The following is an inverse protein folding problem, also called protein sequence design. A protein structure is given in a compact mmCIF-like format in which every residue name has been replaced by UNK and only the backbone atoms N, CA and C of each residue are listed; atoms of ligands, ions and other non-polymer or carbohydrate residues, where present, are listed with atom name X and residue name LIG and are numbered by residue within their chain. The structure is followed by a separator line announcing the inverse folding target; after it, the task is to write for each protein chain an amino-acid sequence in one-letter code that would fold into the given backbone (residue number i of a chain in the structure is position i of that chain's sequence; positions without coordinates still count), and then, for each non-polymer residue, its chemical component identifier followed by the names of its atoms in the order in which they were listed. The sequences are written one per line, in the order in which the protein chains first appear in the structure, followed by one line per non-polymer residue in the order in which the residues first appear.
data_IF_988428822245
#
_entry.id   IF_988428822245
#
_cell.length_a   1.000
_cell.length_b   1.000
_cell.length_c   1.000
_cell.angle_alpha   90.00
_cell.angle_beta   90.00
_cell.angle_gamma   90.00
#
_symmetry.space_group_name_H-M   'P 1'
#
loop_
_entity.id
_entity.type
_entity.pdbx_description
1 polymer ?
#
# COMPACT_ATOMS: atom_id res chain seq x y z
N UNK A 1 -9.49 -5.00 -25.73
CA UNK A 1 -8.39 -4.86 -24.98
C UNK A 1 -8.70 -5.17 -23.66
N UNK A 2 -8.29 -6.20 -22.72
CA UNK A 2 -8.29 -6.44 -21.54
C UNK A 2 -6.68 -5.91 -21.00
N UNK A 3 -7.30 -5.22 -19.89
CA UNK A 3 -6.69 -4.99 -18.83
C UNK A 3 -6.53 -5.01 -17.59
N UNK A 4 -5.56 -5.70 -16.71
CA UNK A 4 -5.76 -5.95 -15.43
C UNK A 4 -4.78 -5.18 -14.37
N UNK A 5 -4.95 -5.46 -13.24
CA UNK A 5 -3.85 -5.00 -11.97
C UNK A 5 -3.25 -5.81 -11.27
N UNK A 6 -1.86 -5.41 -10.92
CA UNK A 6 -1.08 -6.01 -9.76
C UNK A 6 -2.35 -5.81 -8.39
N UNK A 7 -2.87 -6.45 -7.64
CA UNK A 7 -3.76 -6.14 -6.19
C UNK A 7 -3.35 -6.73 -5.64
N UNK A 8 -2.90 -6.21 -4.70
CA UNK A 8 -2.79 -6.36 -3.05
C UNK A 8 -4.07 -7.73 -2.22
N UNK A 9 -4.75 -7.24 -2.63
CA UNK A 9 -5.76 -7.74 -1.99
C UNK A 9 -6.97 -6.35 -1.59
N UNK A 10 -8.36 -7.30 -1.00
CA UNK A 10 -9.15 -6.26 -1.01
C UNK A 10 -9.84 -6.18 0.54
N UNK A 11 -10.24 -5.36 1.43
CA UNK A 11 -10.94 -5.49 2.63
C UNK A 11 -12.19 -5.56 2.39
N UNK A 12 -13.15 -6.11 3.32
CA UNK A 12 -14.27 -5.76 3.92
C UNK A 12 -15.19 -4.30 3.43
N UNK A 13 -15.80 -3.74 2.92
CA UNK A 13 -16.71 -3.07 2.99
C UNK A 13 -16.28 -2.37 4.32
N UNK A 14 -17.64 -3.20 5.17
CA UNK A 14 -17.63 -2.94 6.32
C UNK A 14 -16.90 -2.53 7.26
N UNK A 15 -15.69 -3.47 7.44
CA UNK A 15 -14.34 -2.82 7.97
C UNK A 15 -14.01 -1.35 7.61
N UNK A 16 -14.06 -1.02 6.99
CA UNK A 16 -13.51 0.45 5.86
C UNK A 16 -14.76 1.84 6.92
N UNK A 17 -16.14 1.34 6.28
CA UNK A 17 -17.38 1.99 6.93
C UNK A 17 -17.01 2.05 8.52
N UNK A 18 -17.13 0.76 9.11
CA UNK A 18 -16.89 1.24 10.23
C UNK A 18 -15.50 2.22 11.02
N UNK A 19 -13.89 2.12 10.14
CA UNK A 19 -13.51 3.08 10.41
C UNK A 19 -13.71 4.39 9.85
N UNK A 20 -14.33 4.59 9.05
CA UNK A 20 -14.87 6.01 8.45
C UNK A 20 -15.77 6.68 9.89
N UNK A 21 -16.63 5.48 10.14
CA UNK A 21 -17.82 6.23 11.53
C UNK A 21 -16.78 6.47 12.66
N UNK A 22 -15.73 5.75 13.14
CA UNK A 22 -14.86 5.84 13.98
C UNK A 22 -14.15 6.89 13.98
N UNK A 23 -13.52 7.62 12.71
CA UNK A 23 -13.06 9.23 13.02
C UNK A 23 -14.14 10.20 12.90
N UNK A 24 -15.35 9.88 12.12
CA UNK A 24 -16.19 10.56 12.37
C UNK A 24 -16.66 11.16 13.62
N UNK A 25 -16.78 9.88 13.92
CA UNK A 25 -17.40 10.41 15.84
C UNK A 25 -16.18 10.85 16.88
N UNK A 26 -15.21 10.25 16.89
CA UNK A 26 -13.88 10.98 17.51
C UNK A 26 -13.67 12.35 17.06
N UNK A 27 -13.42 12.73 16.28
CA UNK A 27 -13.40 14.43 15.52
C UNK A 27 -14.56 14.97 15.64
N UNK A 28 -15.75 14.57 16.05
CA UNK A 28 -16.67 15.72 15.56
C UNK A 28 -17.15 16.26 14.03
N UNK A 29 -16.83 14.73 12.93
CA UNK A 29 -16.33 15.88 11.40
C UNK A 29 -17.32 14.47 10.68
N UNK A 30 -17.82 14.90 9.34
CA UNK A 30 -18.31 14.25 8.47
C UNK A 30 -17.17 14.09 7.49
N UNK A 31 -16.82 12.59 6.77
CA UNK A 31 -15.85 12.59 5.70
C UNK A 31 -16.71 12.79 4.40
N UNK A 32 -16.12 13.97 3.78
CA UNK A 32 -16.69 13.96 2.41
C UNK A 32 -16.07 13.32 1.28
N UNK A 33 -14.34 12.90 1.71
CA UNK A 33 -13.91 11.92 0.61
C UNK A 33 -12.62 11.39 1.63
N UNK A 34 -12.23 10.06 0.66
CA UNK A 34 -11.39 9.46 1.10
C UNK A 34 -10.19 9.06 0.13
N UNK A 35 -8.99 9.45 0.11
CA UNK A 35 -8.08 8.77 -1.27
C UNK A 35 -6.93 8.02 -0.30
N UNK A 36 -6.56 6.70 -0.68
CA UNK A 36 -5.70 5.59 -0.40
C UNK A 36 -4.53 6.18 -0.73
N UNK A 37 -4.62 6.68 -1.91
CA UNK A 37 -2.94 6.80 -2.31
C UNK A 37 -2.61 8.91 -2.49
N UNK A 38 -2.67 9.27 -1.21
CA UNK A 38 -2.36 10.86 -2.04
C UNK A 38 -0.76 11.26 -2.08
N UNK A 39 -0.41 11.91 -3.27
CA UNK A 39 0.71 11.73 -4.11
C UNK A 39 1.49 13.41 -3.55
N UNK A 40 0.91 13.78 -2.47
CA UNK A 40 0.78 14.96 -2.29
C UNK A 40 2.29 15.33 -1.21
N UNK A 41 2.97 14.06 -1.10
CA UNK A 41 3.92 14.04 -0.42
C UNK A 41 5.32 12.99 -1.46
N UNK A 42 4.47 12.75 -2.66
CA UNK A 42 5.20 12.21 -3.44
C UNK A 42 5.04 10.92 -3.65
N UNK A 43 5.37 9.79 -4.40
CA UNK A 43 4.91 8.16 -4.30
C UNK A 43 5.57 7.62 -3.12
N UNK A 44 4.49 6.85 -2.58
CA UNK A 44 4.65 6.11 -1.29
C UNK A 44 2.90 6.29 0.03
N UNK A 45 3.60 5.86 0.80
CA UNK A 45 2.38 4.94 1.42
C UNK A 45 1.27 6.13 2.32
N UNK A 46 1.29 7.44 1.40
CA UNK A 46 0.03 8.26 2.39
C UNK A 46 -1.10 8.20 1.73
N UNK A 47 -2.22 8.46 2.48
CA UNK A 47 -3.67 8.40 2.64
C UNK A 47 -3.70 9.67 2.99
N UNK A 48 -5.04 10.60 1.97
CA UNK A 48 -5.62 12.02 2.85
C UNK A 48 -7.46 11.47 2.94
N UNK A 49 -7.95 12.74 3.66
CA UNK A 49 -9.30 12.69 4.11
C UNK A 49 -9.78 13.73 3.63
N UNK A 50 -11.32 14.39 3.74
CA UNK A 50 -11.59 15.89 3.38
C UNK A 50 -12.50 15.48 4.81
N UNK A 51 -12.38 16.46 5.52
CA UNK A 51 -13.80 16.77 6.45
C UNK A 51 -14.20 17.67 6.40
N UNK A 52 -15.90 17.94 6.67
CA UNK A 52 -16.61 18.96 7.16
C UNK A 52 -17.33 18.87 8.57
N UNK A 53 -17.26 19.94 9.11
CA UNK A 53 -17.56 20.31 11.00
C UNK A 53 -18.65 21.22 10.78
N UNK A 54 -19.30 21.04 12.11
CA UNK A 54 -20.70 21.59 12.37
C UNK A 54 -20.59 23.34 11.77
N UNK A 55 -19.57 23.98 11.78
CA UNK A 55 -19.52 25.38 11.04
C UNK A 55 -19.13 25.34 9.65
N UNK A 56 -19.61 24.20 9.03
CA UNK A 56 -19.29 24.16 7.47
C UNK A 56 -17.50 24.36 7.15
N UNK A 57 -16.56 24.24 7.74
CA UNK A 57 -15.24 24.36 7.31
C UNK A 57 -14.86 23.01 7.52
N UNK A 58 -14.22 23.04 5.97
CA UNK A 58 -13.74 22.14 5.33
C UNK A 58 -12.08 22.31 5.22
N UNK A 59 -11.36 20.90 6.17
CA UNK A 59 -10.27 20.75 6.40
C UNK A 59 -10.08 18.98 5.54
N UNK A 60 -8.48 19.50 4.78
CA UNK A 60 -8.04 18.20 4.45
C UNK A 60 -7.27 17.54 5.20
N UNK A 61 -6.88 16.18 5.26
CA UNK A 61 -5.59 15.81 6.65
C UNK A 61 -5.54 14.88 5.53
N UNK A 62 -3.61 14.85 5.23
CA UNK A 62 -2.85 13.99 5.15
C UNK A 62 -1.77 13.05 5.44
N UNK A 63 -1.84 11.73 5.62
CA UNK A 63 -1.10 11.08 7.02
C UNK A 63 -0.80 9.39 6.22
N UNK A 64 0.46 9.13 7.01
CA UNK A 64 1.55 8.38 6.68
C UNK A 64 0.62 7.43 6.71
N UNK A 65 0.39 6.11 5.87
CA UNK A 65 -0.38 4.68 6.34
C UNK A 65 -0.41 4.40 8.31
N UNK A 66 0.85 4.70 8.82
CA UNK A 66 1.31 3.70 10.01
C UNK A 66 0.25 4.91 10.81
N UNK A 67 -0.37 5.87 11.04
CA UNK A 67 -1.46 6.24 11.36
C UNK A 67 -3.25 5.73 11.24
N UNK A 68 -3.32 4.92 10.49
CA UNK A 68 -4.47 3.72 10.40
C UNK A 68 -4.12 2.68 10.65
N UNK A 69 -4.84 2.49 11.77
CA UNK A 69 -4.76 0.84 12.06
C UNK A 69 -5.21 -0.11 10.96
N UNK A 70 -6.64 0.39 10.22
CA UNK A 70 -6.99 0.31 9.01
C UNK A 70 -5.53 0.04 7.99
N UNK A 71 -5.37 0.58 7.77
CA UNK A 71 -4.36 0.65 6.84
C UNK A 71 -3.24 -0.32 6.72
N UNK A 72 -2.97 -0.25 8.21
CA UNK A 72 -1.85 -1.76 8.72
C UNK A 72 -2.33 -2.89 8.41
N UNK A 73 -3.55 -2.96 9.13
CA UNK A 73 -4.44 -4.58 8.46
C UNK A 73 -4.76 -4.82 7.43
N UNK A 74 -4.45 -3.67 6.55
CA UNK A 74 -4.67 -4.06 5.29
C UNK A 74 -3.49 -4.44 4.43
N UNK A 75 -2.18 -3.18 4.84
CA UNK A 75 -0.94 -3.75 4.20
C UNK A 75 -0.34 -5.48 4.65
N UNK A 76 -0.88 -5.69 5.71
CA UNK A 76 -0.25 -6.95 6.64
C UNK A 76 -1.14 -8.17 5.78
N UNK A 77 -2.09 -7.65 5.20
CA UNK A 77 -3.43 -8.81 4.42
C UNK A 77 -4.15 -9.24 5.96
N UNK A 78 -3.77 -8.59 6.71
CA UNK A 78 -4.78 -9.30 8.02
C UNK A 78 -6.37 -8.90 7.86
N UNK A 79 -6.79 -8.04 7.07
CA UNK A 79 -8.38 -8.20 6.96
C UNK A 79 -8.72 -8.22 5.52
N UNK A 80 -8.23 -9.17 4.09
CA UNK A 80 -8.59 -8.81 3.09
C UNK A 80 -9.43 -10.21 3.04
N UNK A 81 -10.23 -10.45 1.82
CA UNK A 81 -11.39 -11.55 1.93
C UNK A 81 -10.37 -12.65 1.39
N UNK A 82 -11.63 -13.83 1.30
CA UNK A 82 -10.33 -15.07 1.69
C UNK A 82 -9.99 -15.62 0.28
N UNK A 83 -10.57 -15.14 -0.58
CA UNK A 83 -10.59 -15.23 -1.91
C UNK A 83 -8.80 -14.48 -2.10
N UNK A 84 -8.67 -13.62 -1.22
CA UNK A 84 -6.93 -13.18 -1.94
C UNK A 84 -5.96 -14.14 -1.08
N UNK A 85 -6.06 -15.02 -0.12
CA UNK A 85 -5.28 -15.52 -0.27
C UNK A 85 -5.15 -17.30 -1.13
N UNK A 86 -5.95 -17.25 -1.65
CA UNK A 86 -6.53 -18.20 -2.76
C UNK A 86 -6.41 -18.15 -4.37
N UNK A 87 -6.22 -16.37 -4.60
CA UNK A 87 -6.25 -15.72 -5.88
C UNK A 87 -5.22 -16.57 -6.91
N UNK A 88 -6.20 -16.75 -7.90
CA UNK A 88 -5.57 -17.79 -8.98
C UNK A 88 -4.83 -16.74 -9.84
N UNK A 89 -4.75 -15.38 -9.76
CA UNK A 89 -4.42 -14.70 -10.77
C UNK A 89 -2.70 -14.14 -10.07
N UNK A 90 -2.93 -14.24 -8.67
CA UNK A 90 -1.59 -13.90 -7.78
C UNK A 90 -0.49 -14.27 -8.36
N UNK A 91 0.23 -14.41 -9.83
CA UNK A 91 0.95 -15.04 -10.53
C UNK A 91 1.87 -14.55 -11.81
N UNK A 92 2.87 -14.64 -12.28
CA UNK A 92 3.32 -13.72 -13.41
C UNK A 92 2.83 -14.01 -14.69
N UNK A 93 2.28 -15.55 -14.59
CA UNK A 93 1.32 -15.83 -15.85
C UNK A 93 -0.30 -15.15 -15.71
N UNK A 94 -0.38 -14.34 -16.65
CA UNK A 94 -1.69 -13.16 -16.45
C UNK A 94 -2.78 -13.78 -17.63
N UNK A 95 -3.72 -13.12 -17.64
CA UNK A 95 -5.05 -14.14 -18.42
C UNK A 95 -5.47 -12.55 -19.42
N UNK A 96 -4.97 -11.47 -19.05
CA UNK A 96 -5.63 -10.19 -19.37
C UNK A 96 -3.95 -9.93 -20.69
N UNK A 97 -4.74 -9.11 -21.59
CA UNK A 97 -3.56 -8.77 -22.82
C UNK A 97 -2.49 -7.67 -22.33
N UNK A 98 -2.47 -6.76 -21.08
CA UNK A 98 -2.10 -6.17 -20.73
C UNK A 98 -1.97 -6.30 -19.06
N UNK A 99 -0.37 -6.25 -17.91
CA UNK A 99 -1.27 -6.04 -16.43
C UNK A 99 -0.38 -4.68 -16.24
N UNK A 100 -0.97 -3.79 -15.52
CA UNK A 100 -0.48 -2.66 -14.91
C UNK A 100 -0.21 -2.62 -13.10
N UNK A 101 0.67 -2.36 -12.67
CA UNK A 101 1.07 -1.87 -11.19
C UNK A 101 2.19 -0.76 -11.30
N UNK A 102 2.02 -0.90 -10.03
CA UNK A 102 3.24 0.25 -8.81
C UNK A 102 4.65 -0.48 -9.66
N UNK A 103 5.46 -0.06 -9.87
CA UNK A 103 6.39 -0.76 -9.96
C UNK A 103 7.46 -0.40 -8.41
N UNK A 104 7.04 -1.05 -7.16
CA UNK A 104 8.01 -1.56 -6.17
C UNK A 104 9.67 -1.61 -6.32
N UNK A 105 10.31 -1.09 -5.55
CA UNK A 105 11.53 -1.65 -5.57
C UNK A 105 12.58 -1.35 -6.62
N UNK A 106 11.87 -0.55 -8.15
CA UNK A 106 12.23 0.31 -9.35
C UNK A 106 13.85 1.19 -8.64
N UNK A 107 13.92 1.75 -7.86
CA UNK A 107 14.63 2.72 -6.88
C UNK A 107 15.71 1.61 -5.81
N UNK A 108 15.71 0.23 -6.42
CA UNK A 108 17.06 -0.48 -5.75
C UNK A 108 17.87 -1.33 -7.09
N UNK A 109 16.20 -1.42 -7.78
CA UNK A 109 17.04 -2.72 -8.71
C UNK A 109 17.25 -2.02 -10.37
N UNK A 110 16.51 -1.09 -10.77
CA UNK A 110 17.41 0.48 -11.32
C UNK A 110 17.39 1.61 -11.24
N UNK A 111 18.01 1.71 -10.29
CA UNK A 111 18.60 3.35 -9.58
C UNK A 111 18.73 4.06 -10.51
N UNK A 112 19.82 3.65 -12.04
CA UNK A 112 19.95 4.53 -13.00
C UNK A 112 18.81 4.90 -13.50
N UNK A 113 17.88 4.34 -13.49
CA UNK A 113 16.60 5.19 -14.28
C UNK A 113 15.96 6.03 -13.66
N UNK A 114 16.44 6.56 -12.36
CA UNK A 114 15.47 7.89 -12.09
C UNK A 114 16.08 9.36 -12.35
N UNK A 115 15.66 10.00 -13.12
CA UNK A 115 16.18 11.59 -13.11
C UNK A 115 17.01 12.14 -12.05
N UNK A 116 16.83 11.87 -10.86
CA UNK A 116 17.99 12.30 -9.91
C UNK A 116 19.13 11.52 -9.80
N UNK A 117 19.47 9.90 -11.01
CA UNK A 117 20.74 9.31 -11.19
C UNK A 117 21.20 9.43 -12.33
N UNK A 118 20.63 10.54 -13.33
CA UNK A 118 20.97 10.73 -14.98
C UNK A 118 20.09 9.88 -16.02
N UNK A 119 18.88 9.25 -15.56
CA UNK A 119 18.19 8.68 -16.62
C UNK A 119 16.85 9.45 -16.52
N UNK A 120 15.57 9.37 -16.76
CA UNK A 120 14.89 10.24 -17.72
C UNK A 120 13.19 10.06 -16.63
N UNK A 121 13.12 9.04 -15.81
CA UNK A 121 12.19 8.67 -14.98
C UNK A 121 11.73 9.51 -13.53
N UNK A 122 11.04 10.00 -13.23
CA UNK A 122 10.70 10.96 -12.08
C UNK A 122 9.89 10.06 -11.29
N UNK A 123 10.67 9.07 -10.12
CA UNK A 123 10.90 8.25 -9.19
C UNK A 123 9.85 8.85 -8.14
N UNK A 124 9.90 10.40 -7.63
CA UNK A 124 8.83 10.91 -6.45
C UNK A 124 7.25 11.01 -7.12
N UNK A 125 7.40 10.84 -8.72
CA UNK A 125 5.94 10.39 -9.33
C UNK A 125 4.98 9.22 -9.07
N UNK A 126 6.09 8.62 -9.16
CA UNK A 126 5.26 7.14 -9.31
C UNK A 126 5.55 6.21 -10.25
N UNK A 127 6.45 5.17 -10.09
CA UNK A 127 6.73 4.51 -11.49
C UNK A 127 5.34 3.04 -11.75
N UNK A 128 4.65 3.18 -12.94
CA UNK A 128 4.20 1.93 -13.17
C UNK A 128 4.96 1.13 -13.82
N UNK A 129 5.01 -0.05 -13.46
CA UNK A 129 5.52 -1.23 -14.56
C UNK A 129 3.85 -2.19 -15.27
N UNK A 130 4.65 -2.32 -16.30
CA UNK A 130 3.17 -2.55 -17.61
C UNK A 130 3.96 -3.94 -17.57
N UNK A 131 3.46 -5.70 -17.71
CA UNK A 131 3.44 -6.75 -19.01
C UNK A 131 2.82 -6.64 -20.41
N UNK A 132 3.28 -7.28 -20.60
CA UNK A 132 2.56 -7.27 -21.69
C UNK A 132 2.41 -9.31 -22.31
N UNK A 133 1.18 -9.42 -22.24
CA UNK A 133 0.90 -10.83 -21.91
C UNK A 133 0.34 -11.65 -23.11
N UNK A 134 -0.14 -10.97 -24.37
CA UNK A 134 -0.29 -11.34 -25.54
C UNK A 134 -0.41 -11.09 -26.53
N UNK A 135 -0.21 -11.52 -27.79
CA UNK A 135 -0.04 -10.57 -29.02
C UNK A 135 -0.51 -9.48 -29.13
N UNK A 136 -1.98 -9.01 -28.85
CA UNK A 136 -3.19 -7.98 -29.07
C UNK A 136 -2.10 -7.00 -28.18
N UNK A 137 -1.75 -7.34 -26.79
CA UNK A 137 -0.97 -6.31 -26.01
C UNK A 137 -0.10 -5.74 -26.71
N UNK A 138 0.62 -6.85 -27.01
CA UNK A 138 2.20 -5.81 -27.70
C UNK A 138 1.70 -5.54 -28.87
N UNK A 139 0.77 -5.48 -29.79
CA UNK A 139 0.39 -4.88 -30.79
C UNK A 139 -0.04 -3.57 -30.46
N UNK A 140 -0.69 -3.37 -28.87
CA UNK A 140 -1.10 -1.92 -28.66
C UNK A 140 -0.23 -0.98 -27.60
N UNK A 141 1.18 -2.34 -27.24
CA UNK A 141 1.75 -0.93 -26.36
C UNK A 141 2.26 -0.89 -27.85
N UNK A 142 2.81 -1.35 -28.47
CA UNK A 142 3.64 -1.00 -29.91
C UNK A 142 2.98 0.75 -30.71
N UNK A 143 1.97 0.51 -29.93
CA UNK A 143 1.32 1.95 -30.77
C UNK A 143 1.51 3.08 -29.62
N UNK A 144 1.24 2.91 -28.27
CA UNK A 144 1.14 3.24 -27.33
C UNK A 144 2.35 4.05 -26.64
N UNK A 145 3.91 3.42 -26.76
CA UNK A 145 4.84 3.32 -25.92
C UNK A 145 5.51 4.20 -26.80
N UNK A 146 4.98 5.26 -27.61
CA UNK A 146 5.99 6.47 -27.98
C UNK A 146 5.36 7.63 -27.28
N UNK A 147 4.49 7.83 -26.70
CA UNK A 147 3.66 8.58 -25.49
C UNK A 147 4.06 8.42 -24.44
N UNK A 148 4.51 7.31 -24.09
CA UNK A 148 5.34 7.34 -22.39
C UNK A 148 6.67 7.12 -22.80
N UNK A 149 7.44 7.40 -21.33
CA UNK A 149 8.80 7.25 -21.25
C UNK A 149 8.58 5.93 -20.39
N UNK A 150 9.68 4.56 -21.35
CA UNK A 150 9.57 3.12 -20.31
C UNK A 150 10.90 3.06 -21.02
N UNK A 151 10.81 2.23 -20.15
CA UNK A 151 11.73 1.26 -20.17
C UNK A 151 12.01 -0.37 -19.78
N UNK A 152 13.09 -1.59 -20.31
CA UNK A 152 12.69 -2.71 -20.62
C UNK A 152 13.14 -3.16 -19.04
N UNK A 153 12.44 -3.88 -18.23
CA UNK A 153 13.13 -4.34 -17.47
C UNK A 153 12.97 -5.61 -17.15
N UNK A 154 14.06 -6.37 -15.86
CA UNK A 154 13.53 -7.57 -15.75
C UNK A 154 12.40 -7.95 -14.66
N UNK A 155 11.09 -8.90 -15.20
CA UNK A 155 10.61 -9.13 -14.09
C UNK A 155 10.64 -9.67 -12.90
N UNK A 156 11.97 -10.97 -12.93
CA UNK A 156 12.23 -11.54 -11.89
C UNK A 156 12.62 -10.27 -10.59
N UNK A 157 13.13 -9.35 -10.77
CA UNK A 157 13.57 -8.40 -10.24
C UNK A 157 12.43 -7.89 -9.20
N UNK A 158 11.78 -7.31 -10.32
CA UNK A 158 10.58 -6.22 -10.14
C UNK A 158 9.49 -7.10 -8.85
N UNK A 159 8.99 -8.70 -8.73
CA UNK A 159 8.14 -9.69 -8.68
C UNK A 159 8.88 -9.97 -7.09
N UNK A 160 9.72 -9.54 -6.76
CA UNK A 160 10.51 -9.46 -5.45
C UNK A 160 9.82 -8.52 -4.43
N UNK A 161 9.57 -7.55 -4.91
CA UNK A 161 8.78 -6.13 -4.24
C UNK A 161 6.86 -5.92 -4.43
N UNK A 162 6.37 -7.24 -6.01
CA UNK A 162 5.49 -7.33 -5.86
C UNK A 162 5.08 -8.34 -5.82
N UNK A 163 4.86 -8.47 -4.90
CA UNK A 163 4.36 -10.05 -4.64
C UNK A 163 3.61 -10.93 -5.42
N UNK A 164 2.00 -10.16 -5.31
CA UNK A 164 1.16 -11.07 -6.50
C UNK A 164 1.35 -10.61 -7.95
N UNK A 165 2.71 -10.91 -8.54
CA UNK A 165 2.98 -11.51 -9.45
C UNK A 165 4.17 -12.40 -9.42
N UNK A 166 3.72 -13.27 -8.13
CA UNK A 166 4.50 -14.36 -7.63
C UNK A 166 3.57 -15.32 -6.63
N UNK A 167 3.21 -14.70 -5.69
CA UNK A 167 2.07 -15.50 -4.94
C UNK A 167 0.75 -14.84 -4.42
N UNK A 168 -0.26 -15.62 -4.05
CA UNK A 168 -1.67 -15.08 -3.35
C UNK A 168 -1.24 -14.38 -1.89
N UNK A 169 -1.88 -13.25 -1.54
CA UNK A 169 -1.88 -12.77 0.02
C UNK A 169 -1.26 -13.78 1.42
N UNK A 170 -0.44 -13.21 1.72
CA UNK A 170 -0.29 -14.61 3.10
C UNK A 170 -1.41 -13.94 4.15
N UNK A 171 -1.74 -15.11 4.34
CA UNK A 171 -2.61 -15.56 5.62
C UNK A 171 -2.21 -14.75 6.98
N UNK A 172 -2.57 -13.79 7.47
CA UNK A 172 -1.93 -13.28 8.98
C UNK A 172 -2.34 -14.11 9.79
N UNK A 173 -1.58 -14.36 10.82
CA UNK A 173 -1.93 -15.14 12.02
C UNK A 173 -2.73 -14.81 12.66
N UNK A 174 -2.92 -13.46 12.48
CA UNK A 174 -4.04 -13.35 14.22
C UNK A 174 -5.31 -12.93 13.34
N UNK A 175 -5.27 -13.00 11.75
CA UNK A 175 -6.76 -12.70 11.03
C UNK A 175 -8.04 -13.26 12.14
N UNK A 176 -8.08 -13.98 12.31
CA UNK A 176 -9.12 -15.08 12.88
C UNK A 176 -9.83 -13.78 14.30
N UNK A 177 -8.76 -13.48 14.84
CA UNK A 177 -8.66 -13.04 16.58
C UNK A 177 -8.98 -11.22 15.66
N UNK A 178 -8.90 -11.02 14.93
CA UNK A 178 -9.09 -9.33 14.31
C UNK A 178 -10.40 -9.27 13.96
N UNK A 179 -10.59 -10.38 12.97
CA UNK A 179 -12.36 -10.58 12.44
C UNK A 179 -13.41 -10.71 14.06
N UNK A 180 -12.79 -11.68 14.81
CA UNK A 180 -14.08 -11.94 15.60
C UNK A 180 -13.74 -10.41 16.94
N UNK A 181 -12.85 -9.70 17.13
CA UNK A 181 -12.50 -8.55 17.48
C UNK A 181 -13.75 -7.62 16.54
N UNK A 182 -13.38 -7.85 15.30
CA UNK A 182 -14.60 -7.06 14.71
C UNK A 182 -15.78 -6.87 14.54
N UNK A 183 -16.11 -8.21 14.69
CA UNK A 183 -17.32 -8.57 14.78
C UNK A 183 -18.45 -8.24 16.46
N UNK A 184 -17.91 -8.57 17.55
CA UNK A 184 -18.13 -7.76 17.99
C UNK A 184 -18.58 -6.57 19.10
N UNK A 185 -16.82 -5.77 18.70
CA UNK A 185 -16.56 -4.39 18.70
C UNK A 185 -16.22 -3.41 17.52
N UNK A 186 -16.87 -3.86 16.82
CA UNK A 186 -16.26 -2.87 15.45
C UNK A 186 -14.38 -2.24 14.87
N UNK A 187 -14.28 -1.48 14.30
CA UNK A 187 -12.90 -1.01 14.42
C UNK A 187 -12.65 -0.98 16.07
N UNK A 188 -13.33 -0.49 16.89
CA UNK A 188 -12.86 -0.16 17.83
C UNK A 188 -12.31 -1.30 18.78
N UNK A 189 -12.84 -2.53 18.57
CA UNK A 189 -12.73 -3.58 19.16
C UNK A 189 -10.64 -4.37 18.14
N UNK A 190 -11.01 -4.53 17.00
CA UNK A 190 -9.51 -4.22 16.14
C UNK A 190 -8.36 -3.37 16.44
N UNK A 191 -8.58 -2.35 16.60
CA UNK A 191 -7.81 -1.34 17.31
C UNK A 191 -7.35 -1.39 18.52
N UNK A 192 -7.90 -1.78 19.46
CA UNK A 192 -7.78 -2.23 20.89
C UNK A 192 -6.78 -3.64 20.82
N UNK A 193 -7.18 -4.74 20.00
CA UNK A 193 -6.53 -6.07 20.13
C UNK A 193 -4.94 -5.58 19.15
N UNK A 194 -5.01 -4.91 18.37
CA UNK A 194 -4.08 -4.18 17.67
C UNK A 194 -3.15 -3.58 18.43
N UNK A 195 -3.28 -2.75 19.53
CA UNK A 195 -2.55 -2.42 20.27
C UNK A 195 -1.93 -3.19 21.26
N UNK A 196 -2.73 -3.96 21.90
CA UNK A 196 -2.83 -5.25 22.65
C UNK A 196 -1.56 -5.94 22.25
N UNK A 197 -1.63 -6.17 20.85
CA UNK A 197 -0.91 -7.54 20.44
C UNK A 197 0.83 -6.80 20.00
N UNK A 198 0.88 -5.57 19.86
CA UNK A 198 2.01 -4.58 19.09
C UNK A 198 2.80 -3.73 20.43
N UNK A 199 2.08 -3.90 21.57
CA UNK A 199 2.52 -2.68 22.58
C UNK A 199 3.98 -2.62 22.45
N UNK A 200 4.68 -4.41 23.27
CA UNK A 200 5.77 -4.28 23.11
C UNK A 200 6.83 -3.71 22.03
N UNK A 201 6.61 -3.73 20.49
CA UNK A 201 7.08 -2.99 19.33
C UNK A 201 6.49 -1.29 19.75
N UNK A 202 5.90 -1.09 19.75
CA UNK A 202 5.23 0.22 19.93
C UNK A 202 6.10 0.88 20.96
N UNK A 203 6.44 0.71 21.82
CA UNK A 203 7.48 0.76 23.37
C UNK A 203 8.67 0.95 22.35
N UNK A 204 9.09 0.22 21.80
CA UNK A 204 10.64 -0.53 21.27
C UNK A 204 10.41 0.74 20.11
N UNK A 205 9.92 1.28 19.39
CA UNK A 205 9.65 2.18 17.87
C UNK A 205 9.40 3.50 18.69
N UNK A 206 9.07 4.00 20.07
CA UNK A 206 8.99 5.36 20.87
C UNK A 206 10.46 5.67 21.03
N UNK A 207 11.02 4.28 22.02
CA UNK A 207 12.53 4.07 22.23
C UNK A 207 13.24 4.70 21.34
N UNK A 208 13.05 3.74 20.30
CA UNK A 208 13.89 3.87 19.30
C UNK A 208 13.45 5.51 18.44
N UNK A 209 12.24 6.13 18.71
CA UNK A 209 12.25 7.66 18.09
C UNK A 209 12.98 8.51 18.83
N UNK A 210 13.29 8.26 19.77
CA UNK A 210 13.44 9.08 20.53
C UNK A 210 15.35 9.40 20.56
N UNK A 211 15.87 8.19 20.42
CA UNK A 211 17.04 8.19 19.31
C UNK A 211 18.00 9.01 18.18
N UNK A 212 18.26 9.72 18.65
CA UNK A 212 18.76 10.87 17.67
C UNK A 212 19.19 9.88 16.33
N UNK A 213 19.41 10.43 14.76
CA UNK A 213 19.58 9.83 13.90
C UNK A 213 20.56 8.96 14.16
N UNK A 214 21.98 10.41 14.52
CA UNK A 214 23.43 9.71 14.93
C UNK A 214 23.48 9.16 15.83
N UNK A 215 22.78 8.69 16.89
CA UNK A 215 23.09 7.64 18.21
C UNK A 215 22.14 6.50 17.22
N UNK A 216 20.96 6.00 16.59
CA UNK A 216 20.67 5.17 15.60
C UNK A 216 21.98 4.69 14.38
N UNK A 217 22.76 5.43 13.81
CA UNK A 217 23.99 4.94 13.09
C UNK A 217 24.73 4.07 13.93
N UNK A 218 25.48 5.39 15.00
CA UNK A 218 26.23 3.88 15.97
C UNK A 218 26.08 2.68 16.14
N UNK A 219 24.92 2.46 16.44
CA UNK A 219 24.10 1.46 17.06
C UNK A 219 24.68 0.34 16.02
N UNK A 220 24.19 0.52 15.04
CA UNK A 220 24.17 -0.26 13.62
C UNK A 220 25.98 -0.49 13.74
N UNK A 221 26.83 0.00 13.66
CA UNK A 221 27.55 -0.46 13.73
C UNK A 221 28.46 -0.97 14.85
N UNK A 222 27.80 -0.98 16.00
CA UNK A 222 28.23 -1.85 17.24
C UNK A 222 27.75 -3.38 17.26
N UNK A 223 26.56 -3.10 16.52
CA UNK A 223 26.14 -4.73 15.85
C UNK A 223 26.23 -5.59 14.66
N UNK A 224 27.63 -5.51 14.49
CA UNK A 224 28.04 -6.43 13.41
C UNK A 224 29.20 -7.06 14.04
#
# INVERSE_FOLDING_TARGET
MTIDIICHGTPNTKIFQSYISYIEKKKKVEIQSFNFRDKSKGWGYYYNYTTTNKKQKIKTFSHHYNRSIYYQLFLSSAICRDSCYECPYATIQRISDITIGDCWGIEKEYPELDINKGGDLNFSKGISCVLINSPKGKKFWSEAQGEIISHPININRISKYNHQLSYPSHLHPLRSLYLDSFRKKGYQGMRNLFYKKRWKSLIKEFLLGWISQNMKRKIKLFIK
#
